data_IF_168824349321
#
_entry.id   IF_168824349321
#
_cell.length_a   1.000
_cell.length_b   1.000
_cell.length_c   1.000
_cell.angle_alpha   90.00
_cell.angle_beta   90.00
_cell.angle_gamma   90.00
#
_symmetry.space_group_name_H-M   'P 1'
#
loop_
_entity.id
_entity.type
_entity.pdbx_description
1 polymer ?
#
# COMPACT_ATOMS: atom_id res chain seq x y z
N UNK A 1 14.56 -20.55 4.76
CA UNK A 1 14.03 -19.32 4.37
C UNK A 1 15.31 -18.63 4.90
N UNK A 2 16.14 -17.77 3.81
CA UNK A 2 17.53 -17.19 4.23
C UNK A 2 16.84 -15.82 5.06
N UNK A 3 18.20 -15.08 5.87
CA UNK A 3 18.03 -13.97 6.78
C UNK A 3 17.75 -12.74 5.47
N UNK A 4 17.88 -12.69 4.37
CA UNK A 4 18.37 -11.95 3.53
C UNK A 4 16.76 -11.18 3.21
N UNK A 5 16.85 -9.86 3.23
CA UNK A 5 15.55 -8.90 3.35
C UNK A 5 15.46 -7.75 2.27
N UNK A 6 15.03 -7.12 1.18
CA UNK A 6 14.41 -6.56 0.23
C UNK A 6 14.02 -5.41 0.89
N UNK A 7 13.16 -5.47 1.76
CA UNK A 7 12.55 -3.90 2.64
C UNK A 7 11.15 -4.62 1.81
N UNK A 8 10.69 -5.56 0.62
CA UNK A 8 9.71 -5.59 0.54
C UNK A 8 8.99 -6.95 1.05
N UNK A 9 7.96 -7.49 0.66
CA UNK A 9 7.16 -8.55 2.10
C UNK A 9 7.74 -10.03 1.42
N UNK A 10 8.60 -9.83 0.50
CA UNK A 10 9.05 -11.47 -0.25
C UNK A 10 9.40 -12.19 1.47
N UNK A 11 9.52 -13.41 1.09
CA UNK A 11 10.65 -14.38 1.85
C UNK A 11 11.33 -15.08 0.27
N UNK A 12 12.62 -15.40 1.08
CA UNK A 12 13.96 -15.83 0.01
C UNK A 12 14.05 -16.69 0.36
N UNK A 13 14.56 -17.55 -0.37
CA UNK A 13 15.30 -19.31 -0.23
C UNK A 13 16.55 -18.96 -1.07
N UNK A 14 17.50 -19.61 -0.96
CA UNK A 14 18.50 -19.72 -1.82
C UNK A 14 18.81 -21.00 -2.03
N UNK A 15 19.03 -21.49 -4.14
CA UNK A 15 19.09 -22.51 -4.55
C UNK A 15 20.47 -23.38 -4.03
N UNK A 16 20.34 -24.52 -3.64
CA UNK A 16 21.29 -25.01 -3.53
C UNK A 16 22.55 -24.97 -4.40
N UNK A 17 23.72 -24.70 -3.86
CA UNK A 17 25.33 -24.65 -4.37
C UNK A 17 24.82 -23.74 -5.59
N UNK A 18 24.10 -22.54 -5.40
CA UNK A 18 24.22 -21.39 -6.35
C UNK A 18 24.28 -20.18 -6.08
N UNK A 19 24.64 -18.65 -6.53
CA UNK A 19 23.89 -17.90 -5.91
C UNK A 19 22.60 -16.89 -5.84
N UNK A 20 21.85 -17.92 -7.31
CA UNK A 20 20.32 -17.23 -7.09
C UNK A 20 19.59 -17.66 -5.86
N UNK A 21 18.47 -16.53 -5.83
CA UNK A 21 17.63 -16.63 -4.81
C UNK A 21 16.12 -16.31 -5.72
N UNK A 22 15.30 -17.06 -4.87
CA UNK A 22 13.71 -17.05 -5.59
C UNK A 22 13.36 -16.35 -3.85
N UNK A 23 12.12 -15.65 -4.36
CA UNK A 23 11.10 -14.57 -3.17
C UNK A 23 9.58 -15.40 -3.40
N UNK A 24 9.35 -15.11 -2.30
CA UNK A 24 7.54 -15.03 -2.53
C UNK A 24 6.63 -14.57 -1.59
N UNK A 25 6.03 -14.41 -2.13
CA UNK A 25 5.32 -13.20 -1.21
C UNK A 25 3.74 -14.22 -1.39
N UNK A 26 3.39 -14.00 0.07
CA UNK A 26 1.98 -14.52 0.43
C UNK A 26 0.78 -13.94 0.67
N UNK A 27 0.49 -13.08 -0.13
CA UNK A 27 -0.77 -12.37 0.35
C UNK A 27 -2.02 -12.47 1.09
N UNK A 28 -2.30 -13.89 1.60
CA UNK A 28 -3.69 -14.51 1.85
C UNK A 28 -3.09 -14.99 3.27
N UNK A 29 -2.34 -16.08 2.87
CA UNK A 29 -2.47 -17.10 4.02
C UNK A 29 -0.96 -16.39 5.15
N UNK A 30 -0.22 -15.18 4.78
CA UNK A 30 0.52 -14.98 5.87
C UNK A 30 0.97 -13.53 5.36
N UNK A 31 -0.54 -12.71 5.02
CA UNK A 31 -0.57 -10.88 5.03
C UNK A 31 0.72 -10.26 5.98
N UNK A 32 0.99 -9.16 5.06
CA UNK A 32 2.02 -8.14 5.28
C UNK A 32 1.88 -7.07 6.01
N UNK A 33 0.50 -6.85 6.32
CA UNK A 33 -0.07 -5.87 6.22
C UNK A 33 0.39 -5.03 7.68
N UNK A 34 0.75 -5.53 8.97
CA UNK A 34 1.23 -5.11 10.15
C UNK A 34 2.68 -4.12 9.90
N UNK A 35 3.38 -4.88 8.69
CA UNK A 35 4.80 -4.10 8.52
C UNK A 35 4.48 -2.94 7.09
N UNK A 36 3.52 -2.86 6.96
CA UNK A 36 3.05 -2.36 5.29
C UNK A 36 3.06 -0.44 5.89
N UNK A 37 4.29 -0.16 5.59
CA UNK A 37 4.66 1.13 5.45
C UNK A 37 4.30 1.95 3.98
N UNK A 38 3.34 1.85 3.05
CA UNK A 38 3.18 2.19 2.06
C UNK A 38 1.98 3.13 1.94
N UNK A 39 1.84 4.07 1.16
CA UNK A 39 0.75 5.06 0.76
C UNK A 39 0.74 5.13 -0.52
N UNK A 40 -0.37 5.46 -1.14
CA UNK A 40 -0.07 5.88 -2.46
C UNK A 40 -0.56 7.30 -3.17
N UNK A 41 -0.17 7.69 -3.98
CA UNK A 41 -1.30 9.13 -4.84
C UNK A 41 -1.63 8.73 -6.02
N UNK A 42 -2.57 8.97 -6.73
CA UNK A 42 -2.77 8.84 -8.18
C UNK A 42 -2.55 9.83 -8.60
N UNK A 43 -2.95 9.52 -10.16
CA UNK A 43 -2.60 11.25 -11.03
C UNK A 43 -3.87 12.26 -10.75
N UNK A 44 -4.99 11.99 -10.19
CA UNK A 44 -5.50 12.75 -9.57
C UNK A 44 -4.84 13.69 -8.54
N UNK A 45 -4.34 13.26 -8.24
CA UNK A 45 -3.66 13.38 -6.70
C UNK A 45 -4.85 12.86 -5.46
N UNK A 46 -5.05 11.86 -5.35
CA UNK A 46 -5.71 11.20 -4.64
C UNK A 46 -4.76 10.09 -3.60
N UNK A 47 -4.76 10.26 -1.60
CA UNK A 47 -3.79 9.88 -1.26
C UNK A 47 -4.94 8.78 -0.71
N UNK A 48 -4.25 7.52 -1.23
CA UNK A 48 -4.88 5.81 -1.30
C UNK A 48 -4.20 5.51 -0.07
N UNK A 49 -4.53 4.83 1.58
CA UNK A 49 -3.85 4.26 2.38
C UNK A 49 -3.26 2.90 2.57
N UNK A 50 -4.51 2.19 1.59
CA UNK A 50 -4.28 0.76 1.48
C UNK A 50 -4.36 0.68 0.10
N UNK A 51 -3.61 -0.31 -1.03
CA UNK A 51 -4.53 -0.75 -1.69
C UNK A 51 -5.62 -1.75 -2.22
N UNK A 52 -5.82 -2.31 -1.11
CA UNK A 52 -6.93 -3.29 -0.50
C UNK A 52 -7.80 -2.31 -0.48
N UNK A 53 -8.40 -0.65 -0.27
CA UNK A 53 -9.89 -0.42 0.49
C UNK A 53 -10.03 1.26 -0.27
N UNK A 54 -10.94 2.02 -0.31
CA UNK A 54 -11.47 2.71 -1.75
C UNK A 54 -12.04 4.41 -1.08
N UNK A 55 -11.30 4.04 0.80
CA UNK A 55 -11.07 5.37 1.11
C UNK A 55 -9.91 6.40 0.89
N UNK A 56 -9.92 7.36 0.56
CA UNK A 56 -9.32 7.98 0.11
C UNK A 56 -9.38 9.75 0.55
N UNK A 57 -7.97 10.49 0.37
CA UNK A 57 -7.91 11.92 1.03
C UNK A 57 -7.55 12.74 -0.64
N UNK A 58 -8.21 13.74 -0.69
CA UNK A 58 -7.90 14.56 -1.76
C UNK A 58 -7.08 15.80 -1.56
N UNK A 59 -6.00 15.17 -1.77
CA UNK A 59 -4.63 16.54 -2.14
C UNK A 59 -4.78 17.80 -2.84
N UNK A 60 -5.14 17.55 -4.17
CA UNK A 60 -5.49 18.65 -5.15
C UNK A 60 -6.29 19.77 -4.69
N UNK A 61 -7.49 19.91 -4.21
CA UNK A 61 -8.28 20.95 -3.28
C UNK A 61 -6.94 21.83 -2.48
N UNK A 62 -6.09 20.75 -1.69
CA UNK A 62 -5.58 21.57 -0.67
C UNK A 62 -4.16 22.40 -1.48
N UNK A 63 -3.61 21.78 -2.11
CA UNK A 63 -2.54 22.25 -2.87
C UNK A 63 -2.73 23.39 -4.29
N UNK A 64 -4.40 23.38 -4.19
CA UNK A 64 -4.66 24.51 -5.13
C UNK A 64 -5.28 25.50 -4.47
N UNK A 65 -5.92 25.66 -3.22
CA UNK A 65 -6.05 26.50 -2.16
C UNK A 65 -5.09 27.15 -1.46
N UNK A 66 -4.11 26.51 -0.94
CA UNK A 66 -2.89 26.92 -0.51
C UNK A 66 -1.70 26.82 -1.33
N UNK A 67 -1.31 26.99 -2.59
CA UNK A 67 -0.29 27.26 -3.06
C UNK A 67 1.25 27.45 -2.74
N UNK A 68 1.19 28.13 -1.45
CA UNK A 68 2.72 28.97 -0.93
C UNK A 68 2.68 28.17 0.10
N UNK A 69 1.74 27.15 0.65
CA UNK A 69 2.08 26.37 2.12
C UNK A 69 2.15 24.93 2.16
N UNK A 70 2.71 24.59 2.05
CA UNK A 70 3.46 22.85 2.78
C UNK A 70 2.36 22.29 3.78
N UNK A 71 1.63 23.07 5.02
CA UNK A 71 1.31 22.56 6.03
C UNK A 71 0.30 22.01 6.07
N UNK A 72 -0.74 22.28 5.27
CA UNK A 72 -2.08 21.79 4.90
C UNK A 72 -2.13 20.54 4.09
N UNK A 73 -1.13 20.32 3.47
CA UNK A 73 -1.04 19.11 2.84
C UNK A 73 -0.01 17.95 3.96
N UNK A 74 1.09 18.67 4.42
CA UNK A 74 1.52 17.80 5.63
C UNK A 74 0.71 17.40 6.68
N UNK A 75 -0.35 18.28 6.63
CA UNK A 75 -0.90 17.83 8.02
C UNK A 75 -2.37 16.63 7.60
N UNK A 76 -2.47 16.55 6.50
CA UNK A 76 -3.39 15.86 5.71
C UNK A 76 -2.82 14.68 5.64
N UNK A 77 -1.58 14.43 5.09
CA UNK A 77 -0.74 13.51 5.15
C UNK A 77 -0.31 12.59 6.46
N UNK A 78 -0.16 13.55 7.76
CA UNK A 78 0.01 12.69 8.79
C UNK A 78 -1.27 12.26 9.59
N UNK A 79 -2.30 13.14 9.81
CA UNK A 79 -4.24 12.84 9.81
C UNK A 79 -4.44 11.63 9.16
N UNK A 80 -3.96 11.38 8.02
CA UNK A 80 -4.69 10.00 7.26
C UNK A 80 -3.79 8.72 7.81
N UNK A 81 -3.04 8.84 8.35
CA UNK A 81 -2.24 7.72 9.08
C UNK A 81 -3.02 6.84 9.90
N UNK A 82 -3.64 7.85 10.81
CA UNK A 82 -4.34 7.66 11.54
C UNK A 82 -5.65 6.26 11.52
N UNK A 83 -6.22 6.97 10.09
CA UNK A 83 -7.28 6.11 9.22
C UNK A 83 -6.57 4.98 8.77
N UNK A 84 -5.68 4.74 8.65
CA UNK A 84 -4.73 3.89 7.69
C UNK A 84 -5.49 2.96 8.37
N UNK A 85 -6.10 1.64 7.66
CA UNK A 85 -6.77 0.18 8.23
C UNK A 85 -5.18 -0.46 8.38
N UNK A 86 -5.65 -0.92 9.83
CA UNK A 86 -4.26 -2.03 10.21
C UNK A 86 -4.24 -3.15 9.26
N UNK A 87 -4.88 -3.98 8.54
CA UNK A 87 -4.74 -5.25 7.49
C UNK A 87 -6.39 -4.98 6.49
N UNK A 88 -6.00 -5.03 4.91
CA UNK A 88 -6.38 -5.62 4.12
C UNK A 88 -6.98 -6.81 4.38
N UNK A 89 -8.44 -6.93 4.30
CA UNK A 89 -9.50 -7.76 4.97
C UNK A 89 -9.50 -8.38 3.09
N UNK A 90 -8.56 -9.95 3.38
CA UNK A 90 -8.77 -10.66 2.60
C UNK A 90 -10.15 -12.00 2.35
N UNK A 91 -10.87 -11.34 3.00
CA UNK A 91 -12.21 -12.17 3.03
C UNK A 91 -12.40 -12.95 1.65
N UNK A 92 -11.96 -14.57 1.46
CA UNK A 92 -12.35 -15.29 0.33
C UNK A 92 -13.37 -16.06 0.09
N UNK A 93 -14.45 -15.66 1.14
CA UNK A 93 -15.68 -16.37 1.22
C UNK A 93 -16.84 -15.64 0.48
N UNK A 94 -16.57 -13.63 0.34
CA UNK A 94 -17.29 -13.32 -0.13
C UNK A 94 -16.93 -13.30 -1.82
N UNK A 95 -17.75 -13.53 -2.46
CA UNK A 95 -17.73 -13.72 -3.82
C UNK A 95 -18.27 -12.63 -4.55
N UNK A 96 -17.16 -11.45 -4.15
CA UNK A 96 -17.55 -10.17 -4.97
C UNK A 96 -16.47 -9.43 -4.78
N UNK A 97 -16.20 -8.80 -5.51
CA UNK A 97 -14.68 -7.47 -5.46
C UNK A 97 -14.93 -7.33 -4.43
N UNK A 98 -13.56 -6.88 -3.51
CA UNK A 98 -13.60 -6.18 -2.41
C UNK A 98 -13.14 -4.35 -2.62
N UNK A 99 -13.04 -4.34 -4.12
CA UNK A 99 -12.64 -2.83 -4.61
C UNK A 99 -13.12 -3.13 -5.68
N UNK A 100 -13.54 -1.60 -6.46
CA UNK A 100 -14.04 -1.64 -7.49
C UNK A 100 -13.00 -1.12 -8.68
N UNK A 101 -12.08 -0.13 -7.85
CA UNK A 101 -10.84 0.81 -8.35
C UNK A 101 -9.86 -0.77 -9.12
N UNK A 102 -9.35 -0.27 -10.30
CA UNK A 102 -8.54 -0.67 -10.85
C UNK A 102 -7.18 -0.69 -10.09
N UNK A 103 -6.04 -1.36 -10.85
CA UNK A 103 -4.44 -1.48 -10.32
C UNK A 103 -4.27 -0.31 -10.84
N UNK A 104 -4.98 0.32 -12.01
CA UNK A 104 -3.59 1.18 -13.07
C UNK A 104 -4.05 2.58 -12.31
N UNK A 105 -5.24 2.77 -11.80
CA UNK A 105 -5.54 4.00 -11.10
C UNK A 105 -4.46 4.72 -9.85
N UNK A 106 -3.96 3.83 -9.34
CA UNK A 106 -3.45 3.62 -8.47
C UNK A 106 -1.51 3.86 -8.45
N UNK A 107 -1.36 3.72 -9.97
CA UNK A 107 -0.04 3.31 -10.52
C UNK A 107 0.29 2.23 -10.55
N UNK A 108 0.05 1.42 -10.46
CA UNK A 108 0.34 -0.13 -10.70
C UNK A 108 -0.83 -0.71 -11.97
#
# INVERSE_FOLDING_TARGET
PTTFTSGGPAKYWQLANESTKIGFISPHSHNFCDTCNRVRVSSKGELFLCLGQEEKIELMPLLRQYPNEDWPIQKAIIESMMIKPEAHDFNLEINKPAIVRFMSHTGG
#
